data_IF_639299134914
#
_entry.id   IF_639299134914
#
_cell.length_a   1.000
_cell.length_b   1.000
_cell.length_c   1.000
_cell.angle_alpha   90.00
_cell.angle_beta   90.00
_cell.angle_gamma   90.00
#
_symmetry.space_group_name_H-M   'P 1'
#
loop_
_entity.id
_entity.type
_entity.pdbx_description
1 polymer ?
#
# COMPACT_ATOMS: atom_id res chain seq x y z
N UNK A 1 -4.18 23.11 -11.26
CA UNK A 1 -5.16 22.38 -11.49
C UNK A 1 -4.94 20.75 -11.32
N UNK A 2 -5.61 19.94 -9.95
CA UNK A 2 -5.51 18.95 -9.35
C UNK A 2 -5.73 18.24 -10.32
N UNK A 3 -5.51 16.89 -10.16
CA UNK A 3 -5.25 15.51 -11.45
C UNK A 3 -6.10 15.10 -10.97
N UNK A 4 -6.68 14.91 -9.61
CA UNK A 4 -7.67 14.21 -9.08
C UNK A 4 -9.44 13.88 -8.59
N UNK A 5 -9.71 15.04 -10.03
CA UNK A 5 -11.42 15.83 -10.02
C UNK A 5 -11.84 15.12 -11.72
N UNK A 6 -12.25 13.77 -11.64
CA UNK A 6 -12.95 13.28 -12.49
C UNK A 6 -14.07 13.71 -11.95
N UNK A 7 -14.73 14.69 -13.39
CA UNK A 7 -16.11 15.22 -13.09
C UNK A 7 -16.96 14.31 -13.40
N UNK A 8 -17.47 13.54 -12.31
CA UNK A 8 -18.81 12.73 -12.27
C UNK A 8 -18.55 11.32 -11.07
N UNK A 9 -19.03 11.69 -10.30
CA UNK A 9 -19.52 10.92 -8.63
C UNK A 9 -17.85 11.38 -8.13
N UNK A 10 -18.17 10.75 -6.40
CA UNK A 10 -17.10 11.65 -5.66
C UNK A 10 -16.35 10.58 -5.28
N UNK A 11 -16.17 9.53 -6.19
CA UNK A 11 -15.20 7.98 -5.63
C UNK A 11 -13.99 8.50 -5.62
N UNK A 12 -13.53 7.37 -4.65
CA UNK A 12 -11.60 8.05 -4.65
C UNK A 12 -11.05 6.46 -4.97
N UNK A 13 -10.58 6.48 -6.02
CA UNK A 13 -9.62 5.87 -6.40
C UNK A 13 -8.79 5.15 -5.64
N UNK A 14 -8.01 4.26 -5.11
CA UNK A 14 -6.90 4.23 -4.03
C UNK A 14 -5.86 3.36 -5.59
N UNK A 15 -4.78 3.47 -5.52
CA UNK A 15 -3.67 2.59 -6.77
C UNK A 15 -2.81 1.85 -5.32
N UNK A 16 -2.82 0.99 -5.81
CA UNK A 16 -1.96 0.03 -4.73
C UNK A 16 -1.23 -0.98 -5.70
N UNK A 17 0.40 -0.94 -5.63
CA UNK A 17 1.62 -1.68 -5.85
C UNK A 17 1.99 -2.99 -4.71
N UNK A 18 2.09 -3.94 -5.67
CA UNK A 18 2.44 -5.68 -5.00
C UNK A 18 3.75 -5.99 -5.72
N UNK A 19 5.01 -6.03 -5.25
CA UNK A 19 5.66 -6.98 -5.71
C UNK A 19 5.42 -8.17 -4.84
N UNK A 20 5.56 -9.53 -5.50
CA UNK A 20 5.20 -10.79 -4.95
C UNK A 20 6.26 -11.41 -5.78
N UNK A 21 6.78 -12.47 -5.36
CA UNK A 21 7.57 -13.91 -6.01
C UNK A 21 6.34 -14.73 -6.50
N UNK A 22 5.49 -14.62 -6.11
CA UNK A 22 4.10 -15.42 -6.38
C UNK A 22 3.91 -15.61 -7.95
N UNK A 23 3.40 -16.06 -8.74
CA UNK A 23 2.75 -16.17 -10.33
C UNK A 23 2.06 -15.69 -10.06
N UNK A 24 0.79 -15.91 -9.66
CA UNK A 24 -0.69 -15.25 -9.45
C UNK A 24 -0.92 -14.14 -8.68
N UNK A 25 -0.34 -13.70 -8.08
CA UNK A 25 -0.71 -12.73 -6.73
C UNK A 25 -2.43 -12.99 -6.20
N UNK A 26 -2.64 -13.95 -6.28
CA UNK A 26 -3.87 -14.91 -6.00
C UNK A 26 -4.63 -13.99 -4.56
N UNK A 27 -3.96 -14.41 -3.65
CA UNK A 27 -4.15 -14.25 -2.49
C UNK A 27 -3.94 -12.29 -2.33
N UNK A 28 -3.68 -11.29 -2.83
CA UNK A 28 -4.04 -10.15 -2.92
C UNK A 28 -5.14 -9.28 -4.43
N UNK A 29 -5.02 -10.49 -5.08
CA UNK A 29 -6.12 -10.49 -5.54
C UNK A 29 -7.76 -10.57 -5.39
N UNK A 30 -7.96 -11.74 -4.46
CA UNK A 30 -8.84 -12.27 -3.09
C UNK A 30 -8.86 -10.58 -2.25
N UNK A 31 -7.68 -10.10 -1.06
CA UNK A 31 -8.03 -8.94 -0.55
C UNK A 31 -8.87 -7.78 -1.48
N UNK A 32 -8.31 -7.39 -2.58
CA UNK A 32 -8.90 -6.27 -3.26
C UNK A 32 -10.26 -6.42 -3.57
N UNK A 33 -10.56 -7.66 -4.19
CA UNK A 33 -12.02 -8.07 -4.86
C UNK A 33 -13.16 -8.21 -3.15
N UNK A 34 -12.90 -8.90 -2.54
CA UNK A 34 -13.63 -8.85 -1.09
C UNK A 34 -13.35 -7.22 -0.34
N UNK A 35 -12.95 -6.06 -0.33
CA UNK A 35 -12.44 -4.86 -0.39
C UNK A 35 -14.06 -4.21 -0.78
N UNK A 36 -13.06 -4.37 -2.48
CA UNK A 36 -14.08 -3.64 -3.73
C UNK A 36 -15.36 -4.02 -3.28
N UNK A 37 -15.90 -5.46 -2.84
CA UNK A 37 -17.34 -6.45 -2.65
C UNK A 37 -17.61 -5.58 -1.27
N UNK A 38 -17.17 -4.68 -0.35
CA UNK A 38 -17.50 -5.11 0.81
C UNK A 38 -17.78 -3.47 0.83
N UNK A 39 -16.72 -2.15 0.17
CA UNK A 39 -17.13 -1.00 -0.12
C UNK A 39 -18.66 -1.01 -0.92
N UNK A 40 -18.45 -1.48 -2.35
CA UNK A 40 -20.32 -1.59 -2.56
C UNK A 40 -21.11 -1.99 -2.16
N UNK A 41 -21.12 -3.05 -0.93
CA UNK A 41 -22.20 -3.33 0.01
C UNK A 41 -22.61 -2.32 1.21
N UNK A 42 -21.62 -1.64 1.21
CA UNK A 42 -21.22 -0.72 2.45
C UNK A 42 -21.67 0.52 2.13
N UNK A 43 -21.82 1.20 1.09
CA UNK A 43 -21.57 2.39 -0.07
C UNK A 43 -20.79 3.30 0.40
N UNK A 44 -19.32 2.59 -0.06
CA UNK A 44 -18.24 3.59 0.63
C UNK A 44 -17.90 3.95 -1.10
N UNK A 45 -17.70 4.58 -1.40
CA UNK A 45 -17.16 5.38 -2.83
C UNK A 45 -15.85 5.70 -2.59
N UNK A 46 -15.11 4.10 -2.60
CA UNK A 46 -14.15 3.82 -2.48
C UNK A 46 -13.63 2.65 -3.37
N UNK A 47 -12.65 2.67 -4.08
CA UNK A 47 -12.45 1.56 -5.19
C UNK A 47 -10.76 1.31 -5.16
N UNK A 48 -9.90 -0.04 -4.73
CA UNK A 48 -8.45 -0.22 -4.78
C UNK A 48 -8.52 -0.43 -6.40
N UNK A 49 -7.53 -0.22 -6.95
CA UNK A 49 -6.74 -0.48 -8.22
C UNK A 49 -5.33 -1.70 -7.40
N UNK A 50 -5.25 -2.36 -7.76
CA UNK A 50 -4.22 -3.15 -7.88
C UNK A 50 -3.03 -3.47 -9.26
N UNK A 51 -1.70 -3.05 -8.53
CA UNK A 51 -0.83 -2.88 -10.11
C UNK A 51 0.45 -4.30 -9.45
N UNK A 52 0.04 -5.72 -10.04
CA UNK A 52 0.66 -6.37 -9.77
C UNK A 52 2.05 -6.84 -10.39
N UNK A 53 2.68 -6.81 -10.15
CA UNK A 53 4.59 -7.03 -10.01
C UNK A 53 4.87 -8.52 -9.78
N UNK A 54 4.91 -9.50 -10.66
CA UNK A 54 4.98 -10.85 -10.34
C UNK A 54 6.26 -10.83 -11.25
N UNK A 55 6.61 -12.03 -11.23
CA UNK A 55 8.18 -13.15 -11.70
C UNK A 55 8.03 -12.63 -13.38
N UNK A 56 7.05 -13.10 -13.13
CA UNK A 56 6.10 -13.36 -14.99
C UNK A 56 5.90 -11.73 -15.80
N UNK A 57 5.72 -10.89 -15.34
CA UNK A 57 5.13 -9.53 -16.00
C UNK A 57 6.40 -8.64 -15.68
N UNK A 58 7.32 -9.06 -14.62
CA UNK A 58 8.32 -7.66 -14.28
C UNK A 58 9.61 -8.51 -14.05
N UNK A 59 10.43 -7.96 -15.02
CA UNK A 59 11.87 -8.14 -15.14
C UNK A 59 13.30 -8.14 -14.45
N UNK A 60 12.59 -7.47 -13.29
CA UNK A 60 13.36 -6.73 -11.87
C UNK A 60 13.85 -8.14 -11.28
N UNK A 61 14.72 -8.13 -10.56
CA UNK A 61 14.91 -9.19 -9.63
C UNK A 61 14.30 -8.72 -8.23
N UNK A 62 13.65 -9.47 -7.60
CA UNK A 62 13.53 -9.35 -6.21
C UNK A 62 14.15 -8.39 -5.68
N UNK A 63 15.59 -8.34 -5.53
CA UNK A 63 16.65 -8.02 -5.12
C UNK A 63 16.86 -6.62 -5.28
N UNK A 64 16.20 -6.24 -6.67
CA UNK A 64 16.25 -5.12 -7.18
C UNK A 64 14.69 -3.95 -6.56
N UNK A 65 13.82 -4.91 -6.44
CA UNK A 65 12.53 -4.21 -6.28
C UNK A 65 12.45 -3.22 -5.39
N UNK A 66 13.66 -3.08 -4.07
CA UNK A 66 13.83 -1.90 -3.69
C UNK A 66 14.30 -0.68 -4.44
N UNK A 67 14.94 -0.50 -5.08
CA UNK A 67 15.41 0.38 -6.31
C UNK A 67 14.34 0.73 -7.01
N UNK A 68 13.91 0.10 -6.97
CA UNK A 68 12.36 0.41 -8.29
C UNK A 68 11.27 0.89 -7.02
N UNK A 69 10.96 0.98 -5.86
CA UNK A 69 10.31 1.64 -4.90
C UNK A 69 10.58 3.10 -4.82
N UNK A 70 12.02 2.82 -4.71
CA UNK A 70 13.10 3.84 -4.53
C UNK A 70 12.61 5.21 -5.54
N UNK A 71 12.79 4.53 -6.87
CA UNK A 71 12.31 5.54 -7.78
C UNK A 71 11.19 6.28 -7.90
N UNK A 72 10.29 4.91 -7.66
CA UNK A 72 9.10 5.80 -7.58
C UNK A 72 8.41 6.83 -6.46
N UNK A 73 9.11 6.55 -5.11
CA UNK A 73 8.85 7.40 -3.69
C UNK A 73 9.51 8.62 -4.33
N UNK A 74 10.75 8.61 -5.23
CA UNK A 74 11.29 10.17 -5.67
C UNK A 74 10.82 10.66 -6.74
N UNK A 75 9.74 10.26 -6.89
CA UNK A 75 8.79 10.95 -8.11
C UNK A 75 7.75 11.63 -7.63
N UNK A 76 7.58 12.96 -7.98
CA UNK A 76 7.14 14.16 -7.67
C UNK A 76 5.70 14.10 -7.40
N UNK A 77 4.67 13.11 -8.36
CA UNK A 77 3.89 12.63 -8.33
C UNK A 77 3.82 11.29 -8.43
N UNK A 78 3.81 10.45 -6.89
CA UNK A 78 3.97 8.79 -7.32
C UNK A 78 1.96 8.79 -8.00
N UNK A 79 2.63 7.81 -8.31
CA UNK A 79 1.09 6.61 -9.22
C UNK A 79 0.28 5.92 -7.74
N UNK A 80 0.64 5.87 -7.09
CA UNK A 80 0.94 4.62 -5.90
C UNK A 80 0.19 5.59 -4.73
N UNK A 81 -0.83 4.76 -4.07
CA UNK A 81 -1.57 5.12 -2.70
C UNK A 81 -0.84 4.40 -1.59
N UNK A 82 -1.07 3.04 -2.07
CA UNK A 82 -0.71 1.93 -1.20
C UNK A 82 0.39 1.29 -1.65
N UNK A 83 0.64 0.76 -0.75
CA UNK A 83 2.04 -0.38 -1.15
C UNK A 83 2.69 -1.21 -0.59
N UNK A 84 2.53 -2.87 -1.48
CA UNK A 84 2.87 -4.07 -0.19
C UNK A 84 4.49 -4.08 -0.54
N UNK A 85 5.22 -4.05 0.86
CA UNK A 85 6.56 -4.18 0.20
C UNK A 85 6.86 -4.99 1.61
N UNK A 86 8.51 -5.81 1.65
CA UNK A 86 9.05 -6.61 2.45
C UNK A 86 9.67 -5.55 3.34
N UNK A 87 8.74 -5.60 4.82
CA UNK A 87 9.44 -5.01 6.06
C UNK A 87 10.85 -4.67 6.29
N UNK A 88 11.71 -5.31 6.17
CA UNK A 88 13.20 -5.05 5.75
C UNK A 88 13.38 -3.66 5.73
N UNK A 89 12.67 -3.24 4.45
CA UNK A 89 12.89 -1.77 3.57
C UNK A 89 12.54 -0.58 5.09
N UNK A 90 11.45 -1.00 5.90
CA UNK A 90 10.52 0.11 6.55
C UNK A 90 11.18 1.46 7.21
N UNK A 91 12.44 1.50 7.24
CA UNK A 91 13.42 2.54 7.91
C UNK A 91 13.74 2.90 6.41
N UNK A 92 14.24 1.97 5.59
CA UNK A 92 14.64 3.01 4.32
C UNK A 92 13.16 3.87 3.17
N UNK A 93 12.22 3.08 3.74
CA UNK A 93 10.90 4.16 3.37
C UNK A 93 10.05 4.95 4.09
N UNK A 94 10.53 4.80 5.17
CA UNK A 94 10.35 5.84 6.33
C UNK A 94 9.92 7.54 5.86
N UNK A 95 10.77 8.03 5.27
CA UNK A 95 11.32 9.20 5.01
C UNK A 95 9.65 9.95 3.35
N UNK A 96 8.82 8.30 3.35
CA UNK A 96 7.93 8.46 2.27
C UNK A 96 6.73 8.49 2.82
N UNK A 97 6.44 7.29 3.39
CA UNK A 97 5.35 7.11 4.29
C UNK A 97 4.54 8.07 5.32
N UNK A 98 3.15 8.40 5.29
CA UNK A 98 2.64 9.04 6.49
C UNK A 98 2.72 7.84 7.84
N UNK A 99 2.46 9.01 8.64
CA UNK A 99 2.37 8.32 9.71
C UNK A 99 0.61 7.69 10.47
N UNK A 100 0.43 6.66 10.43
CA UNK A 100 -0.97 6.01 10.18
C UNK A 100 -1.35 6.37 11.87
N UNK A 101 -0.64 6.39 12.94
CA UNK A 101 -0.75 7.15 14.41
C UNK A 101 -1.44 8.40 14.37
N UNK A 102 -1.30 9.15 13.39
CA UNK A 102 -2.37 10.34 12.96
C UNK A 102 -3.94 9.92 12.69
N UNK A 103 -4.31 9.01 11.68
CA UNK A 103 -5.51 8.28 11.35
C UNK A 103 -5.96 7.21 12.08
N UNK A 104 -5.60 6.51 12.43
CA UNK A 104 -5.90 5.13 13.49
C UNK A 104 -6.14 5.45 14.78
N UNK A 105 -7.07 4.73 15.13
CA UNK A 105 -7.53 4.68 16.51
C UNK A 105 -6.22 3.72 17.45
N UNK A 106 -5.96 4.01 18.37
CA UNK A 106 -5.35 2.94 19.26
C UNK A 106 -5.36 1.76 19.51
N UNK A 107 -6.86 1.89 19.64
CA UNK A 107 -7.53 0.34 20.01
C UNK A 107 -7.59 -0.33 18.65
N UNK A 108 -7.92 0.05 17.66
CA UNK A 108 -7.56 -0.58 15.76
C UNK A 108 -5.98 -1.07 16.13
N UNK A 109 -4.96 -0.15 16.28
CA UNK A 109 -3.42 0.00 16.45
C UNK A 109 -3.55 -1.74 17.25
N UNK A 110 -3.90 -1.93 18.36
CA UNK A 110 -3.68 -2.90 19.36
C UNK A 110 -4.74 -4.33 18.78
N UNK A 111 -5.35 -4.25 17.39
CA UNK A 111 -6.02 -5.69 17.16
C UNK A 111 -4.46 -6.35 16.11
N UNK A 112 -3.30 -6.00 16.13
CA UNK A 112 -2.25 -6.32 15.55
C UNK A 112 -1.22 -6.94 16.35
N UNK A 113 -0.50 -7.80 16.24
CA UNK A 113 0.46 -8.27 17.17
C UNK A 113 1.58 -6.72 17.66
N UNK A 114 1.50 -7.03 18.71
CA UNK A 114 2.56 -5.47 19.00
C UNK A 114 4.14 -5.81 18.71
N UNK A 115 4.65 -6.98 18.75
CA UNK A 115 5.87 -7.14 18.41
C UNK A 115 6.04 -7.04 17.06
N UNK A 116 5.23 -7.61 16.33
CA UNK A 116 5.36 -7.34 14.74
C UNK A 116 5.43 -5.66 14.23
N UNK A 117 4.10 -5.07 14.96
CA UNK A 117 4.24 -3.65 14.96
C UNK A 117 5.35 -3.19 15.62
N UNK A 118 5.81 -3.11 16.79
CA UNK A 118 7.06 -2.31 17.21
C UNK A 118 8.19 -2.16 16.30
N UNK A 119 8.39 -3.81 15.60
CA UNK A 119 9.90 -3.79 15.03
C UNK A 119 9.87 -3.90 13.44
N UNK A 120 8.72 -4.13 13.49
CA UNK A 120 8.99 -4.10 11.59
C UNK A 120 7.85 -2.93 11.12
N UNK A 121 7.08 -1.77 11.50
CA UNK A 121 5.57 -1.17 11.16
C UNK A 121 6.23 0.19 11.32
N UNK A 122 7.32 0.24 12.39
CA UNK A 122 7.51 1.50 12.80
C UNK A 122 8.54 1.96 12.33
N UNK A 123 9.14 3.62 12.25
CA UNK A 123 10.43 4.15 12.10
C UNK A 123 10.34 5.42 13.41
N UNK A 124 10.85 5.29 13.97
CA UNK A 124 10.85 5.61 15.59
C UNK A 124 9.22 5.65 16.35
N UNK A 125 8.74 7.17 16.69
CA UNK A 125 7.81 7.23 17.09
C UNK A 125 6.35 6.83 16.11
N UNK A 126 6.45 7.02 14.75
CA UNK A 126 5.47 7.02 13.60
C UNK A 126 5.27 5.29 12.98
N UNK A 127 4.01 5.50 12.98
CA UNK A 127 3.85 4.25 12.58
C UNK A 127 3.33 4.36 11.12
N UNK A 128 4.45 3.44 9.70
CA UNK A 128 4.38 3.64 8.66
C UNK A 128 3.67 2.54 7.88
N UNK A 129 3.29 1.27 8.34
CA UNK A 129 2.90 0.03 7.90
C UNK A 129 1.40 -0.54 9.08
N UNK A 130 1.49 -1.62 8.83
CA UNK A 130 0.17 -2.83 9.33
C UNK A 130 0.58 -4.42 9.44
#
# INVERSE_FOLDING_TARGET
MNKYYNENSGAVDLNIIVSSIENSGAAFTAYVDEFNQYAKQNNLDINLKMNLLTINNFSVSMENTNIMYESIFNKKNSAYDLFFYDASWTHKYCPYFVDLSKYLDEDHIKMYDENVVSQLCRCGDSLIGL
#
